data_IF_382849128477
#
_entry.id   IF_382849128477
#
_cell.length_a   1.000
_cell.length_b   1.000
_cell.length_c   1.000
_cell.angle_alpha   90.00
_cell.angle_beta   90.00
_cell.angle_gamma   90.00
#
_symmetry.space_group_name_H-M   'P 1'
#
loop_
_entity.id
_entity.type
_entity.pdbx_description
1 polymer ?
#
# COMPACT_ATOMS: atom_id res chain seq x y z
N UNK A 1 -23.75 -1.08 10.92
CA UNK A 1 -22.77 -1.63 11.07
C UNK A 1 -22.10 -0.98 9.92
N UNK A 2 -21.01 -0.33 9.85
CA UNK A 2 -20.01 0.35 9.30
C UNK A 2 -18.91 0.24 8.52
N UNK A 3 -18.83 -0.85 7.73
CA UNK A 3 -17.51 -1.14 6.99
C UNK A 3 -16.99 0.29 6.24
N UNK A 4 -16.67 1.20 7.03
CA UNK A 4 -15.79 2.10 6.45
C UNK A 4 -14.03 1.96 6.38
N UNK A 5 -13.65 1.38 5.32
CA UNK A 5 -12.76 1.44 4.78
C UNK A 5 -11.39 2.30 5.00
N UNK A 6 -12.44 3.57 4.85
CA UNK A 6 -11.63 5.05 4.57
C UNK A 6 -12.45 5.75 5.82
N UNK A 7 -11.34 6.23 6.63
CA UNK A 7 -11.58 7.20 7.46
C UNK A 7 -11.19 8.62 7.01
N UNK A 8 -12.21 9.80 6.94
CA UNK A 8 -11.42 11.39 6.42
C UNK A 8 -11.35 11.92 7.70
N UNK A 9 -10.60 12.67 7.31
CA UNK A 9 -10.48 13.99 8.67
C UNK A 9 -10.31 15.61 7.81
N UNK A 10 -11.42 16.16 8.16
CA UNK A 10 -11.33 17.29 7.08
C UNK A 10 -10.46 18.33 8.21
N UNK A 11 -9.49 19.39 7.19
CA UNK A 11 -8.78 20.00 7.92
C UNK A 11 -9.30 21.18 7.62
N UNK A 12 -9.18 22.63 8.61
CA UNK A 12 -9.62 23.87 8.27
C UNK A 12 -8.42 24.48 8.38
N UNK A 13 -8.25 25.14 7.51
CA UNK A 13 -6.53 26.28 7.25
C UNK A 13 -7.21 27.21 7.37
N UNK A 14 -6.62 28.26 8.57
CA UNK A 14 -6.82 29.72 8.34
C UNK A 14 -5.64 30.10 7.90
N UNK A 15 -5.63 31.24 6.69
CA UNK A 15 -4.50 32.23 6.93
C UNK A 15 -4.95 33.50 6.85
N UNK A 16 -3.69 34.30 7.80
CA UNK A 16 -4.08 36.17 7.88
C UNK A 16 -3.01 36.62 6.83
N UNK A 17 -1.98 36.23 6.08
CA UNK A 17 -0.97 37.02 5.16
C UNK A 17 -0.94 36.03 4.01
N UNK A 18 -1.05 37.13 3.20
CA UNK A 18 -0.94 36.76 1.46
C UNK A 18 0.62 35.40 1.91
N UNK A 19 0.86 34.50 0.78
CA UNK A 19 2.15 34.32 0.43
C UNK A 19 1.96 32.87 0.07
N UNK A 20 3.52 32.19 -0.24
CA UNK A 20 3.79 30.90 0.22
C UNK A 20 3.46 30.56 1.16
N UNK A 21 2.29 29.16 1.62
CA UNK A 21 2.58 28.62 2.98
C UNK A 21 3.48 26.89 2.66
N UNK A 22 3.53 26.48 3.58
CA UNK A 22 3.65 24.98 3.57
C UNK A 22 3.24 24.20 4.69
N UNK A 23 2.30 23.40 4.26
CA UNK A 23 1.82 22.14 5.78
C UNK A 23 2.55 21.08 5.67
N UNK A 24 3.21 20.85 6.81
CA UNK A 24 4.11 19.66 7.07
C UNK A 24 3.31 18.22 8.22
N UNK A 25 3.37 17.48 7.57
CA UNK A 25 2.66 16.38 8.54
C UNK A 25 4.16 15.63 9.25
N UNK A 26 4.24 15.47 10.80
CA UNK A 26 4.89 14.91 11.62
C UNK A 26 4.08 13.38 12.08
N UNK A 27 4.32 12.36 11.11
CA UNK A 27 3.68 10.97 11.37
C UNK A 27 4.71 9.88 12.34
N UNK A 28 5.19 10.86 12.88
CA UNK A 28 6.79 10.04 13.75
C UNK A 28 5.71 9.09 15.03
N UNK A 29 4.87 9.24 15.44
CA UNK A 29 3.98 8.58 16.46
C UNK A 29 2.27 8.14 15.93
N UNK A 30 2.72 8.55 14.46
CA UNK A 30 1.59 7.72 14.03
C UNK A 30 2.02 6.39 13.36
N UNK A 31 1.64 5.28 14.75
CA UNK A 31 2.06 3.99 14.13
C UNK A 31 0.52 3.05 13.65
N UNK A 32 -0.14 3.93 12.86
CA UNK A 32 -1.54 3.13 12.55
C UNK A 32 -1.38 2.08 11.57
N UNK A 33 -1.94 1.02 11.14
CA UNK A 33 -2.37 0.50 9.80
C UNK A 33 -2.87 1.05 8.67
N UNK A 34 -2.70 1.89 8.73
CA UNK A 34 -3.37 3.00 8.09
C UNK A 34 -2.18 3.31 6.67
N UNK A 35 -2.89 3.88 5.67
CA UNK A 35 -2.51 4.32 4.44
C UNK A 35 -2.50 6.13 4.96
N UNK A 36 -2.14 6.82 5.26
CA UNK A 36 -2.49 8.19 5.07
C UNK A 36 -2.10 9.98 3.86
N UNK A 37 -2.94 9.89 3.30
CA UNK A 37 -2.85 11.02 1.95
C UNK A 37 -3.48 12.36 2.74
N UNK A 38 -2.91 12.99 2.07
CA UNK A 38 -3.51 14.42 2.29
C UNK A 38 -4.10 15.08 0.64
N UNK A 39 -5.63 15.59 0.62
CA UNK A 39 -5.84 15.59 -0.48
C UNK A 39 -6.27 17.50 -0.28
N UNK A 40 -5.74 18.35 -1.33
CA UNK A 40 -6.62 19.52 -1.78
C UNK A 40 -7.74 19.07 -3.03
N UNK A 41 -8.69 19.14 -2.66
CA UNK A 41 -9.96 19.44 -3.10
C UNK A 41 -10.09 20.27 -4.46
N UNK A 42 -9.75 21.66 -4.21
CA UNK A 42 -9.67 22.76 -5.25
C UNK A 42 -8.34 22.30 -6.15
N UNK A 43 -7.59 21.91 -5.69
CA UNK A 43 -6.36 21.43 -6.85
C UNK A 43 -6.68 20.31 -6.89
N UNK A 44 -7.41 19.82 -7.31
CA UNK A 44 -6.93 18.28 -7.73
C UNK A 44 -5.86 17.35 -7.45
N UNK A 45 -4.80 18.13 -5.81
CA UNK A 45 -3.67 17.59 -5.02
C UNK A 45 -4.28 16.13 -4.67
N UNK A 46 -3.60 14.96 -4.55
CA UNK A 46 -3.59 13.82 -3.33
C UNK A 46 -1.82 13.71 -3.83
N UNK A 47 -1.83 13.12 -2.05
CA UNK A 47 -0.39 13.78 -1.18
C UNK A 47 -0.23 12.42 -0.47
N UNK A 48 1.02 11.41 -0.66
CA UNK A 48 1.29 10.50 -0.08
C UNK A 48 1.88 10.50 1.01
N UNK A 49 1.36 10.75 2.61
CA UNK A 49 2.26 11.42 3.41
C UNK A 49 3.65 10.72 3.75
N UNK A 50 3.92 9.38 3.50
CA UNK A 50 4.70 8.78 3.76
C UNK A 50 5.91 8.50 2.60
N UNK A 51 5.80 9.40 1.47
CA UNK A 51 6.35 9.52 0.31
C UNK A 51 6.97 10.89 0.64
N UNK A 52 6.17 11.92 0.97
CA UNK A 52 6.35 13.24 1.24
C UNK A 52 5.12 14.17 2.30
N UNK A 53 5.72 14.59 3.17
CA UNK A 53 4.98 14.93 4.24
C UNK A 53 4.62 16.69 4.32
N UNK A 54 5.35 17.15 3.18
CA UNK A 54 5.25 18.76 3.24
C UNK A 54 4.47 18.87 1.99
N UNK A 55 3.22 20.14 2.03
CA UNK A 55 2.07 19.89 0.93
C UNK A 55 2.67 21.90 1.02
N UNK A 56 2.81 22.60 -0.25
CA UNK A 56 3.24 24.22 -0.60
C UNK A 56 1.85 24.35 -1.28
N UNK A 57 0.78 25.69 -0.95
CA UNK A 57 0.47 26.53 -1.70
C UNK A 57 0.66 27.91 -1.23
N UNK A 58 0.28 28.81 -2.45
CA UNK A 58 -0.31 30.31 -2.44
C UNK A 58 -0.99 30.45 -1.61
N UNK A 59 -1.33 30.97 -0.82
CA UNK A 59 -2.54 31.21 -0.24
C UNK A 59 -3.28 33.00 0.05
N UNK A 60 -4.38 32.73 -0.54
CA UNK A 60 -5.00 34.61 -0.36
C UNK A 60 -5.40 35.26 1.19
N UNK A 61 -4.90 36.10 1.00
CA UNK A 61 -4.67 37.00 2.45
C UNK A 61 -6.68 37.06 2.75
N UNK A 62 -7.37 36.36 2.04
CA UNK A 62 -8.74 36.54 2.31
C UNK A 62 -9.73 36.51 3.22
N UNK A 63 -8.40 36.14 5.15
CA UNK A 63 -8.87 36.08 5.96
C UNK A 63 -10.17 35.36 6.04
N UNK A 64 -10.81 34.24 5.52
CA UNK A 64 -11.61 32.94 5.61
C UNK A 64 -11.11 31.82 5.85
N UNK A 65 -12.01 31.29 7.05
CA UNK A 65 -11.48 29.65 7.01
C UNK A 65 -11.90 29.34 5.50
N UNK A 66 -10.76 28.14 5.15
CA UNK A 66 -10.54 27.43 4.02
C UNK A 66 -11.50 26.31 4.73
N UNK A 67 -12.41 26.00 4.63
CA UNK A 67 -13.41 24.66 4.68
C UNK A 67 -13.83 24.07 3.49
N UNK A 68 -13.66 22.87 4.34
CA UNK A 68 -13.84 21.67 3.07
C UNK A 68 -12.83 21.48 2.35
N UNK A 69 -11.33 22.41 1.87
CA UNK A 69 -10.64 22.11 1.12
C UNK A 69 -9.60 21.21 1.32
N UNK A 70 -9.14 20.79 2.54
CA UNK A 70 -8.26 19.99 2.97
C UNK A 70 -8.84 19.07 3.68
N UNK A 71 -8.40 17.26 2.94
CA UNK A 71 -8.80 16.24 3.80
C UNK A 71 -7.69 15.44 4.07
N UNK A 72 -7.34 15.01 5.32
CA UNK A 72 -6.17 13.65 5.91
C UNK A 72 -7.60 12.87 5.40
N UNK A 73 -6.75 11.81 4.33
CA UNK A 73 -7.53 10.32 4.30
C UNK A 73 -7.04 9.35 4.90
N UNK A 74 -7.07 8.30 6.14
CA UNK A 74 -6.90 7.24 6.54
C UNK A 74 -7.36 6.31 5.95
N UNK A 75 -6.81 5.77 4.92
CA UNK A 75 -7.21 4.37 4.42
C UNK A 75 -6.91 3.32 5.14
N UNK A 76 -7.86 2.55 6.07
CA UNK A 76 -7.61 1.49 6.49
C UNK A 76 -6.94 0.64 5.63
N UNK A 77 -5.77 -0.15 6.28
CA UNK A 77 -4.76 -1.44 5.26
C UNK A 77 -6.27 -2.51 5.61
N UNK A 78 -7.48 -2.07 4.47
CA UNK A 78 -8.10 -3.03 4.39
C UNK A 78 -7.14 -4.08 3.44
N UNK A 79 -7.14 -5.34 4.45
CA UNK A 79 -6.55 -6.28 3.64
C UNK A 79 -6.72 -6.50 2.15
N UNK A 80 -7.58 -5.71 1.55
CA UNK A 80 -8.10 -6.15 0.31
C UNK A 80 -6.50 -5.80 -0.73
N UNK A 81 -6.10 -7.08 -1.07
CA UNK A 81 -4.91 -7.64 -1.49
C UNK A 81 -5.01 -6.43 -2.92
N UNK A 82 -3.73 -6.17 -3.70
CA UNK A 82 -3.62 -4.98 -4.78
C UNK A 82 -5.02 -4.93 -5.62
N UNK A 83 -5.84 -4.33 -5.86
CA UNK A 83 -7.10 -4.16 -7.37
C UNK A 83 -6.20 -4.68 -7.93
N UNK A 84 -6.27 -5.50 -8.92
CA UNK A 84 -6.16 -6.50 -9.83
C UNK A 84 -6.81 -5.51 -11.19
N UNK A 85 -4.60 -4.52 -11.25
CA UNK A 85 -4.60 -3.84 -12.17
C UNK A 85 -5.54 -4.13 -13.56
N UNK A 86 -6.37 -3.27 -14.53
CA UNK A 86 -7.06 -2.78 -15.84
C UNK A 86 -6.72 -3.83 -16.99
N UNK A 87 -5.09 -4.38 -16.87
CA UNK A 87 -4.59 -5.31 -18.06
C UNK A 87 -4.33 -6.69 -17.18
N UNK A 88 -4.17 -6.55 -15.96
CA UNK A 88 -3.96 -7.78 -15.21
C UNK A 88 -5.06 -8.84 -14.81
N UNK A 89 -5.07 -10.16 -14.57
CA UNK A 89 -6.17 -11.15 -14.42
C UNK A 89 -6.15 -11.93 -13.11
N UNK A 90 -7.05 -12.14 -12.40
CA UNK A 90 -7.11 -12.63 -11.05
C UNK A 90 -6.78 -14.27 -11.48
N UNK A 91 -5.46 -14.96 -10.18
CA UNK A 91 -5.22 -15.93 -10.83
C UNK A 91 -6.16 -17.30 -10.16
N UNK A 92 -6.95 -17.05 -9.52
CA UNK A 92 -7.90 -18.04 -8.35
C UNK A 92 -6.97 -19.22 -7.63
N UNK A 93 -7.13 -20.11 -8.98
CA UNK A 93 -6.64 -20.98 -7.46
C UNK A 93 -4.94 -21.63 -8.21
N UNK A 94 -4.43 -20.77 -9.82
CA UNK A 94 -3.75 -21.06 -10.70
C UNK A 94 -2.33 -20.72 -9.97
N UNK A 95 -2.58 -19.47 -8.91
CA UNK A 95 -1.55 -19.41 -8.00
C UNK A 95 -2.04 -19.54 -6.89
N UNK A 96 -1.17 -19.85 -5.90
CA UNK A 96 -1.17 -20.10 -4.17
C UNK A 96 -0.01 -19.88 -3.29
N UNK A 97 -0.87 -18.75 -2.49
CA UNK A 97 0.80 -18.50 -1.79
C UNK A 97 0.36 -18.80 -0.29
N UNK A 98 1.21 -19.33 0.44
CA UNK A 98 0.83 -19.72 1.82
C UNK A 98 1.93 -19.41 2.67
N UNK A 99 1.95 -19.56 3.79
CA UNK A 99 3.23 -19.24 4.41
C UNK A 99 3.36 -20.48 5.16
N UNK A 100 4.83 -20.29 5.07
CA UNK A 100 5.22 -21.83 5.36
C UNK A 100 6.84 -21.50 7.08
N UNK A 101 6.17 -21.15 7.54
CA UNK A 101 6.95 -20.87 9.42
C UNK A 101 7.49 -19.80 8.68
N UNK A 102 8.91 -18.95 8.88
CA UNK A 102 9.58 -17.82 8.49
C UNK A 102 10.06 -17.14 6.91
N UNK A 103 9.15 -18.98 6.14
CA UNK A 103 9.45 -18.34 4.46
C UNK A 103 7.66 -18.63 3.95
N UNK A 104 7.60 -18.18 2.67
CA UNK A 104 6.19 -18.04 2.01
C UNK A 104 6.57 -19.24 0.74
N UNK A 105 6.00 -19.83 0.70
CA UNK A 105 5.61 -20.93 -0.80
C UNK A 105 4.71 -20.37 -1.57
N UNK A 106 4.97 -20.03 -2.36
CA UNK A 106 4.45 -20.00 -3.92
C UNK A 106 4.08 -21.18 -5.02
N UNK A 107 3.13 -21.30 -4.72
CA UNK A 107 2.90 -22.29 -6.05
C UNK A 107 2.00 -22.26 -7.08
N UNK A 108 2.29 -22.39 -8.45
CA UNK A 108 2.15 -21.93 -9.53
C UNK A 108 1.53 -23.45 -10.26
N UNK A 109 0.33 -22.90 -11.32
CA UNK A 109 0.20 -24.37 -12.14
C UNK A 109 1.20 -24.23 -13.18
N UNK A 110 0.71 -25.48 -13.90
CA UNK A 110 2.14 -25.61 -14.67
C UNK A 110 2.13 -24.71 -16.19
N UNK A 111 0.65 -24.23 -17.04
CA UNK A 111 0.46 -23.31 -17.96
C UNK A 111 0.88 -21.90 -17.50
N UNK A 112 0.84 -21.63 -16.36
CA UNK A 112 1.31 -20.54 -16.17
C UNK A 112 3.11 -20.24 -16.69
N UNK A 113 3.85 -21.70 -15.98
CA UNK A 113 5.50 -21.31 -16.14
C UNK A 113 5.77 -21.33 -17.33
N UNK A 114 4.90 -22.01 -18.38
CA UNK A 114 5.34 -22.01 -19.83
C UNK A 114 5.00 -21.22 -20.54
N UNK A 115 4.39 -20.15 -20.05
CA UNK A 115 4.19 -18.79 -20.94
C UNK A 115 5.34 -17.70 -20.52
N UNK A 116 6.41 -17.86 -19.21
CA UNK A 116 7.85 -17.34 -19.29
C UNK A 116 8.21 -17.09 -17.52
N UNK A 117 8.92 -16.98 -17.00
CA UNK A 117 9.32 -16.29 -15.87
C UNK A 117 8.65 -15.58 -15.17
N UNK A 118 8.22 -15.83 -13.89
CA UNK A 118 7.22 -15.03 -13.37
C UNK A 118 7.62 -13.91 -12.37
N UNK A 119 7.73 -13.21 -11.46
CA UNK A 119 8.18 -12.37 -10.76
C UNK A 119 7.29 -12.40 -9.36
N UNK A 120 8.17 -12.68 -8.24
CA UNK A 120 6.97 -12.24 -6.98
C UNK A 120 7.62 -11.26 -6.25
N UNK A 121 7.05 -10.46 -6.18
CA UNK A 121 7.30 -9.02 -5.13
C UNK A 121 6.97 -9.06 -3.30
N UNK A 122 7.25 -8.62 -2.79
CA UNK A 122 7.15 -9.21 -1.12
C UNK A 122 7.24 -7.27 -1.08
N UNK A 123 5.95 -7.09 0.01
CA UNK A 123 5.75 -5.69 0.61
C UNK A 123 5.65 -5.95 1.88
N UNK A 124 6.12 -4.83 2.80
CA UNK A 124 5.59 -4.47 3.91
C UNK A 124 4.13 -4.25 4.10
N UNK A 125 3.59 -4.28 5.26
CA UNK A 125 2.38 -3.65 5.40
C UNK A 125 2.15 -2.46 4.97
N UNK A 126 3.30 -1.40 5.23
CA UNK A 126 3.23 -0.12 4.68
C UNK A 126 2.96 0.12 3.12
N UNK A 127 3.02 -1.07 2.44
CA UNK A 127 3.42 -1.07 0.85
C UNK A 127 4.65 -0.36 0.33
N UNK A 128 5.69 -0.60 1.30
CA UNK A 128 7.09 -0.65 0.42
C UNK A 128 7.03 -1.87 0.14
N UNK A 129 8.01 -1.85 -0.72
CA UNK A 129 8.65 -2.77 -1.83
C UNK A 129 10.05 -3.29 -0.78
N UNK A 130 10.20 -4.15 -0.42
CA UNK A 130 10.92 -4.71 0.15
C UNK A 130 12.25 -6.02 -0.23
N UNK A 131 10.88 -6.62 -1.50
CA UNK A 131 12.58 -7.25 -2.22
C UNK A 131 11.38 -8.18 -3.51
N UNK A 132 12.08 -7.98 -4.31
CA UNK A 132 11.79 -8.79 -5.79
C UNK A 132 12.47 -10.38 -6.41
N UNK A 133 12.12 -11.05 -6.68
CA UNK A 133 12.44 -12.31 -6.63
C UNK A 133 11.99 -13.47 -7.97
N UNK A 134 12.58 -13.43 -8.72
CA UNK A 134 12.44 -14.39 -10.04
C UNK A 134 11.98 -14.97 -9.89
N UNK A 135 11.19 -15.77 -10.64
CA UNK A 135 10.27 -17.42 -10.42
C UNK A 135 9.92 -18.26 -11.66
N UNK A 136 11.06 -19.03 -11.66
CA UNK A 136 10.97 -19.84 -12.63
C UNK A 136 10.73 -21.18 -12.42
N UNK A 137 9.99 -21.73 -11.74
CA UNK A 137 9.66 -22.94 -11.28
C UNK A 137 8.05 -22.61 -10.86
N UNK A 138 7.41 -23.93 -10.69
CA UNK A 138 5.90 -24.07 -10.44
C UNK A 138 5.61 -24.11 -8.73
N UNK A 139 7.38 -24.31 -7.86
CA UNK A 139 7.20 -23.87 -6.86
C UNK A 139 8.54 -22.80 -6.38
N UNK A 140 8.32 -21.84 -5.31
CA UNK A 140 9.19 -20.64 -5.05
C UNK A 140 9.15 -20.45 -3.66
N UNK A 141 10.39 -20.77 -2.59
CA UNK A 141 10.12 -20.58 -1.10
C UNK A 141 11.14 -19.47 -1.40
N UNK A 142 10.27 -18.41 -0.62
CA UNK A 142 10.70 -17.20 -0.70
C UNK A 142 11.38 -17.15 1.00
N UNK A 143 12.73 -16.82 1.76
CA UNK A 143 12.71 -15.88 2.96
C UNK A 143 12.11 -15.00 3.23
N UNK A 144 11.30 -14.25 4.38
CA UNK A 144 10.96 -13.18 4.22
C UNK A 144 12.21 -12.28 5.24
N UNK A 145 11.74 -11.02 5.09
CA UNK A 145 13.18 -10.24 6.04
C UNK A 145 13.04 -10.05 6.90
N UNK A 146 12.30 -10.46 7.41
CA UNK A 146 12.13 -10.16 9.19
C UNK A 146 11.44 -12.08 9.45
N UNK A 147 11.83 -12.37 10.50
CA UNK A 147 11.33 -13.71 10.71
C UNK A 147 9.92 -13.84 11.16
N UNK A 148 9.07 -12.75 11.74
CA UNK A 148 7.94 -12.80 12.54
C UNK A 148 8.02 -11.11 11.68
N UNK A 149 6.31 -11.24 11.10
CA UNK A 149 5.81 -10.62 10.40
C UNK A 149 4.37 -10.22 9.53
N UNK A 150 4.02 -9.71 9.42
CA UNK A 150 3.02 -9.74 7.95
C UNK A 150 3.59 -9.04 6.80
N UNK A 151 3.24 -9.32 5.61
CA UNK A 151 3.85 -9.56 4.08
C UNK A 151 2.63 -9.46 3.60
N UNK A 152 2.51 -8.59 2.74
CA UNK A 152 1.99 -8.41 1.11
C UNK A 152 2.85 -9.09 0.24
N UNK A 153 2.61 -10.27 -0.37
CA UNK A 153 2.99 -11.07 -1.40
C UNK A 153 2.15 -11.10 -2.53
N UNK A 154 2.97 -10.94 -3.53
CA UNK A 154 2.39 -10.12 -5.06
C UNK A 154 3.44 -11.14 -6.04
N UNK A 155 2.65 -12.29 -6.96
CA UNK A 155 2.81 -12.95 -7.55
C UNK A 155 2.24 -13.06 -9.23
N UNK A 156 3.64 -12.24 -9.56
CA UNK A 156 2.63 -12.15 -11.20
C UNK A 156 3.74 -12.89 -12.43
N UNK A 157 2.71 -13.82 -13.10
CA UNK A 157 3.10 -14.23 -14.39
C UNK A 157 2.38 -14.18 -15.63
N UNK A 158 2.79 -13.38 -16.30
CA UNK A 158 2.45 -12.81 -17.50
C UNK A 158 1.08 -11.67 -17.21
N UNK A 159 0.20 -12.11 -17.09
CA UNK A 159 -0.98 -10.83 -17.33
C UNK A 159 -1.72 -11.24 -15.28
N UNK A 160 -1.51 -12.82 -14.88
CA UNK A 160 -1.94 -13.08 -14.12
C UNK A 160 -1.67 -12.79 -13.31
N UNK A 161 -1.87 -12.68 -11.57
CA UNK A 161 -1.59 -11.57 -10.94
C UNK A 161 -2.18 -12.52 -9.68
N UNK A 162 -1.65 -12.22 -8.64
CA UNK A 162 -2.42 -13.20 -7.15
C UNK A 162 -1.75 -12.02 -6.35
N UNK A 163 -1.95 -11.43 -5.00
CA UNK A 163 -1.86 -10.94 -3.97
C UNK A 163 -1.92 -11.76 -2.83
N UNK A 164 -1.67 -12.02 -1.67
CA UNK A 164 -2.13 -12.57 -0.26
C UNK A 164 -1.28 -11.97 0.26
N UNK A 165 -1.78 -11.33 1.56
CA UNK A 165 -1.38 -11.30 3.39
C UNK A 165 -0.81 -12.52 3.52
N UNK A 166 0.04 -12.53 4.30
CA UNK A 166 0.88 -13.57 4.75
C UNK A 166 1.44 -13.42 5.86
N UNK A 167 0.81 -13.80 6.86
CA UNK A 167 1.60 -14.10 8.53
C UNK A 167 2.55 -15.03 9.03
N UNK A 168 3.92 -14.55 9.26
CA UNK A 168 4.71 -15.60 9.52
C UNK A 168 5.02 -15.41 10.80
N UNK A 169 4.25 -16.36 11.93
CA UNK A 169 4.72 -16.30 13.27
C UNK A 169 6.27 -16.97 12.87
N UNK A 170 7.50 -16.19 13.48
CA UNK A 170 8.29 -16.80 13.80
C UNK A 170 8.44 -17.06 15.32
N UNK A 171 9.04 -18.35 14.98
CA UNK A 171 9.64 -19.05 16.33
C UNK A 171 10.35 -20.65 15.70
N UNK A 172 11.36 -20.73 15.92
CA UNK A 172 12.07 -22.20 16.07
C UNK A 172 13.13 -22.00 17.39
N UNK A 173 12.86 -22.32 18.70
CA UNK A 173 13.87 -22.78 19.64
C UNK A 173 14.50 -21.71 20.16
#
# INVERSE_FOLDING_TARGET
ALNQGIYEIPLIVRNQVEGEVSIEFDLTYFSSDHSVYFEDKVRGVMLNLREDNTYRLEADATGGDINDRFVLSLYSITTDIEQIGENEVEAGRDIQIKAAGSMALISVSSNLISEGPGVIEIYSMSGRKLQEVPAHSSRTLIILPQESGVYIIRARFGKVVKSERVVTAGNFE
#
